data_IF_251874257063
#
_entry.id   IF_251874257063
#
_cell.length_a   1.000
_cell.length_b   1.000
_cell.length_c   1.000
_cell.angle_alpha   90.00
_cell.angle_beta   90.00
_cell.angle_gamma   90.00
#
_symmetry.space_group_name_H-M   'P 1'
#
loop_
_entity.id
_entity.type
_entity.pdbx_description
1 polymer ?
#
# COMPACT_ATOMS: atom_id res chain seq x y z
N UNK A 1 4.58 -7.63 -1.19
CA UNK A 1 5.07 -6.67 -1.42
C UNK A 1 4.48 -5.37 -2.39
N UNK A 2 3.00 -6.01 -3.07
CA UNK A 2 2.13 -5.10 -3.42
C UNK A 2 1.71 -3.77 -2.92
N UNK A 3 1.51 -4.23 -1.68
CA UNK A 3 0.88 -2.90 -0.44
C UNK A 3 2.04 -2.35 -0.10
N UNK A 4 3.32 -2.57 -0.18
CA UNK A 4 4.35 -1.88 0.66
C UNK A 4 5.30 -1.69 -0.58
N UNK A 5 5.48 -1.96 -2.22
CA UNK A 5 6.26 -1.15 -2.76
C UNK A 5 4.85 -0.64 -3.71
N UNK A 6 4.07 -1.06 -4.44
CA UNK A 6 2.76 -0.32 -5.42
C UNK A 6 1.34 0.40 -4.56
N UNK A 7 1.49 -0.16 -3.09
CA UNK A 7 0.50 1.21 -2.32
C UNK A 7 -0.88 0.30 -2.86
N UNK A 8 -0.76 -1.23 -2.92
CA UNK A 8 -2.32 -1.33 -3.39
C UNK A 8 -2.96 -1.56 -2.28
N UNK A 9 -4.69 -1.33 -1.95
CA UNK A 9 -5.57 -1.99 -0.41
C UNK A 9 -4.95 -3.18 -0.32
N UNK A 10 -5.20 -3.88 0.72
CA UNK A 10 -5.30 -4.69 0.93
C UNK A 10 -6.75 -5.95 0.42
N UNK A 11 -7.65 -5.40 0.15
CA UNK A 11 -8.35 -5.67 -0.39
C UNK A 11 -8.75 -5.87 -1.59
N UNK A 12 -7.83 -4.84 -2.53
CA UNK A 12 -7.74 -4.93 -3.82
C UNK A 12 -6.45 -6.09 -4.40
N UNK A 13 -5.82 -6.79 -3.03
CA UNK A 13 -4.73 -7.50 -3.33
C UNK A 13 -5.02 -8.76 -2.85
N UNK A 14 -6.63 -9.16 -2.27
CA UNK A 14 -7.15 -10.20 -2.11
C UNK A 14 -7.60 -10.59 -3.18
N UNK A 15 -8.17 -9.18 -4.13
CA UNK A 15 -8.90 -9.55 -5.63
C UNK A 15 -8.40 -9.33 -6.89
N UNK A 16 -6.94 -9.56 -6.69
CA UNK A 16 -6.32 -9.44 -7.42
C UNK A 16 -6.26 -10.86 -8.16
N UNK A 17 -6.07 -11.01 -10.06
CA UNK A 17 -6.50 -11.81 -10.76
C UNK A 17 -5.35 -11.67 -11.76
N UNK A 18 -4.96 -13.24 -12.26
CA UNK A 18 -3.85 -13.26 -12.97
C UNK A 18 -3.93 -12.46 -14.36
N UNK A 19 -5.28 -11.93 -14.76
CA UNK A 19 -5.66 -10.83 -16.27
C UNK A 19 -5.66 -9.49 -15.76
N UNK A 20 -5.21 -9.35 -14.24
CA UNK A 20 -4.48 -7.67 -14.08
C UNK A 20 -3.48 -7.73 -14.28
N UNK A 21 -2.66 -8.70 -14.48
CA UNK A 21 -1.28 -8.70 -14.42
C UNK A 21 -0.39 -8.30 -15.68
N UNK A 22 -0.28 -7.25 -16.65
CA UNK A 22 -0.13 -7.58 -17.89
C UNK A 22 1.85 -7.45 -17.82
N UNK A 23 2.14 -8.17 -17.93
CA UNK A 23 3.65 -9.09 -17.86
C UNK A 23 4.98 -8.36 -18.97
N UNK A 24 3.79 -8.20 -20.28
CA UNK A 24 4.74 -7.46 -21.15
C UNK A 24 4.90 -6.14 -21.21
N UNK A 25 4.04 -5.53 -21.08
CA UNK A 25 3.46 -4.30 -20.67
C UNK A 25 4.53 -3.36 -19.03
N UNK A 26 4.71 -4.61 -18.12
CA UNK A 26 5.22 -4.08 -16.93
C UNK A 26 3.79 -3.65 -16.22
N UNK A 27 2.81 -3.70 -16.24
CA UNK A 27 1.71 -3.09 -15.62
C UNK A 27 0.62 -4.04 -14.60
N UNK A 28 0.38 -3.32 -13.45
CA UNK A 28 -0.55 -3.91 -12.97
C UNK A 28 -2.20 -3.11 -13.17
N UNK A 29 -3.44 -3.19 -13.22
CA UNK A 29 -4.40 -3.01 -14.09
C UNK A 29 -5.51 -3.42 -12.56
N UNK A 30 -6.22 -2.49 -11.96
CA UNK A 30 -7.02 -3.23 -11.22
C UNK A 30 -7.95 -1.94 -10.55
N UNK A 31 -9.43 -3.03 -10.41
CA UNK A 31 -10.18 -2.34 -10.12
C UNK A 31 -10.37 -1.82 -8.26
N UNK A 32 -10.21 -0.63 -7.71
CA UNK A 32 -9.74 -0.40 -6.93
C UNK A 32 -11.73 -1.29 -5.78
N UNK A 33 -11.84 -1.55 -5.08
CA UNK A 33 -13.14 -2.58 -4.43
C UNK A 33 -13.11 -1.35 -4.18
N UNK A 34 -12.90 -0.56 -2.98
CA UNK A 34 -13.48 0.60 -2.02
C UNK A 34 -14.16 1.52 -2.93
N UNK A 35 -13.34 2.56 -4.10
CA UNK A 35 -13.71 3.57 -5.17
C UNK A 35 -14.27 3.36 -6.70
N UNK A 36 -14.58 1.95 -6.98
CA UNK A 36 -14.94 2.07 -7.91
C UNK A 36 -13.73 1.98 -9.18
N UNK A 37 -12.58 2.82 -9.07
CA UNK A 37 -11.85 3.44 -9.81
C UNK A 37 -10.83 1.89 -10.67
N UNK A 38 -10.05 2.34 -11.84
CA UNK A 38 -9.20 1.44 -12.33
C UNK A 38 -8.04 2.54 -11.72
N UNK A 39 -7.16 1.67 -11.26
CA UNK A 39 -5.92 2.05 -11.19
C UNK A 39 -4.90 0.99 -11.96
N UNK A 40 -3.92 2.05 -12.82
CA UNK A 40 -2.91 1.74 -13.34
C UNK A 40 -1.46 1.50 -12.40
N UNK A 41 -0.76 0.78 -12.38
CA UNK A 41 0.59 0.68 -12.07
C UNK A 41 1.87 0.14 -12.52
N UNK A 42 3.03 0.49 -12.30
CA UNK A 42 4.41 0.18 -12.54
C UNK A 42 4.41 -1.37 -12.04
N UNK A 43 4.15 -2.17 -12.64
CA UNK A 43 4.51 -3.49 -11.89
C UNK A 43 6.11 -3.75 -11.93
N UNK A 44 6.51 -3.52 -11.09
CA UNK A 44 8.15 -3.28 -10.56
C UNK A 44 8.71 -4.74 -10.93
N UNK A 45 10.08 -4.76 -11.22
CA UNK A 45 10.89 -6.11 -11.47
C UNK A 45 10.89 -7.11 -10.18
N UNK A 46 11.49 -6.45 -8.86
CA UNK A 46 10.98 -6.63 -7.49
C UNK A 46 9.72 -7.77 -6.93
N UNK A 47 8.46 -6.69 -7.19
CA UNK A 47 7.60 -7.26 -6.93
C UNK A 47 7.10 -7.98 -8.36
N UNK A 48 7.21 -8.07 -9.60
CA UNK A 48 6.81 -9.26 -10.27
C UNK A 48 7.38 -10.42 -10.12
N UNK A 49 8.99 -10.49 -9.74
CA UNK A 49 9.93 -11.93 -8.80
C UNK A 49 9.20 -11.92 -8.23
N UNK A 50 9.04 -11.48 -6.91
CA UNK A 50 8.12 -11.93 -5.66
C UNK A 50 6.74 -12.56 -5.95
N UNK A 51 6.35 -12.15 -6.88
CA UNK A 51 4.79 -12.82 -7.61
C UNK A 51 4.59 -14.02 -8.36
N UNK A 52 5.93 -14.31 -9.42
CA UNK A 52 6.19 -15.14 -10.02
C UNK A 52 6.69 -16.25 -9.31
N UNK A 53 7.68 -16.04 -8.20
CA UNK A 53 7.96 -17.02 -7.26
C UNK A 53 6.98 -17.67 -5.78
N UNK A 54 5.55 -16.76 -5.95
CA UNK A 54 4.58 -17.16 -5.12
C UNK A 54 4.17 -18.24 -5.99
N UNK A 55 3.68 -17.75 -7.21
CA UNK A 55 3.10 -18.39 -8.38
C UNK A 55 3.53 -20.03 -8.34
N UNK A 56 5.07 -19.74 -8.94
CA UNK A 56 5.22 -21.00 -9.09
C UNK A 56 6.05 -22.05 -7.79
N UNK A 57 6.42 -21.93 -6.68
CA UNK A 57 6.57 -22.22 -5.82
C UNK A 57 5.75 -22.28 -4.06
N UNK A 58 4.81 -20.91 -4.35
CA UNK A 58 3.85 -20.94 -3.06
C UNK A 58 2.56 -21.00 -3.15
N UNK A 59 1.87 -21.34 -4.00
CA UNK A 59 0.69 -21.03 -4.26
C UNK A 59 -0.28 -22.53 -4.54
N UNK A 60 -0.83 -23.06 -3.69
CA UNK A 60 -1.39 -24.24 -3.59
C UNK A 60 -2.08 -24.22 -5.10
N UNK A 61 -2.30 -25.75 -5.49
CA UNK A 61 -3.25 -26.12 -6.88
C UNK A 61 -4.55 -25.42 -6.30
N UNK A 62 -5.20 -24.63 -6.96
CA UNK A 62 -6.72 -24.19 -7.58
C UNK A 62 -6.72 -23.52 -8.14
N UNK A 63 -8.24 -24.23 -9.12
CA UNK A 63 -8.74 -23.58 -9.91
C UNK A 63 -9.41 -22.25 -9.95
N UNK A 64 -8.86 -21.21 -9.36
CA UNK A 64 -9.47 -20.03 -9.58
C UNK A 64 -8.63 -18.91 -10.22
N UNK A 65 -9.11 -17.76 -10.42
CA UNK A 65 -9.20 -17.09 -11.45
C UNK A 65 -7.76 -15.50 -10.31
N UNK A 66 -8.18 -15.78 -9.20
CA UNK A 66 -7.39 -14.81 -7.80
C UNK A 66 -5.65 -15.32 -7.91
N UNK A 67 -4.97 -14.26 -8.23
CA UNK A 67 -3.32 -14.37 -7.72
C UNK A 67 -3.39 -15.52 -6.09
N UNK A 68 -3.68 -14.66 -5.09
CA UNK A 68 -3.63 -15.09 -3.72
C UNK A 68 -4.38 -15.67 -3.33
N UNK A 69 -4.52 -16.98 -2.68
CA UNK A 69 -5.31 -17.81 -2.21
C UNK A 69 -4.79 -18.14 -0.41
N UNK A 70 -5.83 -18.92 -0.01
CA UNK A 70 -5.86 -19.57 1.43
C UNK A 70 -5.22 -20.47 0.95
N UNK A 71 -3.96 -20.83 2.10
CA UNK A 71 -3.17 -22.34 2.07
C UNK A 71 -3.48 -23.18 3.17
N UNK A 72 -5.13 -22.47 3.79
CA UNK A 72 -5.13 -23.87 4.75
C UNK A 72 -6.93 -24.23 4.32
N UNK A 73 -7.66 -25.23 4.56
CA UNK A 73 -8.56 -25.83 3.91
C UNK A 73 -9.84 -25.27 4.10
N UNK A 74 -10.46 -24.95 3.57
CA UNK A 74 -10.68 -24.88 2.28
C UNK A 74 -10.07 -24.03 1.10
N UNK A 75 -8.91 -24.66 0.36
CA UNK A 75 -7.98 -23.87 -0.55
C UNK A 75 -9.35 -23.48 -1.26
N UNK A 76 -8.54 -22.13 -1.54
CA UNK A 76 -9.46 -20.94 -2.29
C UNK A 76 -9.56 -19.64 -2.61
N UNK A 77 -9.94 -18.73 -2.86
CA UNK A 77 -9.77 -17.40 -2.65
C UNK A 77 -9.83 -16.83 -0.97
N UNK A 78 -9.33 -15.67 -0.80
CA UNK A 78 -9.75 -15.02 0.52
C UNK A 78 -10.96 -14.34 -0.02
N UNK A 79 -11.88 -14.41 0.96
CA UNK A 79 -12.87 -13.72 1.32
C UNK A 79 -12.96 -12.20 1.67
N UNK A 80 -13.71 -11.38 1.63
CA UNK A 80 -13.82 -10.12 2.11
C UNK A 80 -13.80 -10.38 3.64
N UNK A 81 -14.26 -10.98 4.44
CA UNK A 81 -14.01 -11.14 5.68
C UNK A 81 -12.59 -11.93 6.61
N UNK A 82 -11.81 -12.17 5.31
CA UNK A 82 -10.29 -12.76 5.95
C UNK A 82 -9.31 -11.77 5.96
N UNK A 83 -8.91 -11.48 6.82
CA UNK A 83 -7.84 -10.47 7.64
C UNK A 83 -6.68 -11.11 7.67
N UNK A 84 -6.13 -10.23 6.65
CA UNK A 84 -4.48 -10.62 6.22
C UNK A 84 -3.86 -10.45 7.43
N UNK A 85 -4.32 -9.48 8.71
CA UNK A 85 -3.33 -9.26 9.99
C UNK A 85 -2.38 -10.21 10.20
N UNK A 86 -3.20 -11.57 10.38
CA UNK A 86 -2.51 -12.77 11.43
C UNK A 86 -1.13 -13.49 10.23
N UNK A 87 -1.14 -12.95 9.18
CA UNK A 87 -0.15 -13.02 8.33
C UNK A 87 0.87 -12.16 8.05
N UNK A 88 0.48 -11.01 8.71
CA UNK A 88 1.25 -10.01 8.62
C UNK A 88 2.13 -10.09 10.34
N UNK A 89 1.20 -10.42 11.48
CA UNK A 89 1.93 -10.86 12.66
C UNK A 89 2.87 -11.54 12.87
N UNK A 90 2.45 -13.22 12.13
CA UNK A 90 3.41 -14.15 11.88
C UNK A 90 4.54 -13.53 11.39
N UNK A 91 4.59 -12.68 10.19
CA UNK A 91 5.66 -12.37 9.21
C UNK A 91 6.84 -11.40 10.12
N UNK A 92 5.83 -10.20 10.83
CA UNK A 92 6.58 -9.56 12.06
C UNK A 92 7.11 -10.07 13.03
N UNK A 93 6.64 -10.96 13.74
CA UNK A 93 7.53 -12.43 14.83
C UNK A 93 8.74 -12.60 14.15
N UNK A 94 8.37 -13.40 13.01
CA UNK A 94 9.45 -14.18 12.19
C UNK A 94 10.80 -13.21 12.38
N UNK A 95 10.64 -12.41 12.12
CA UNK A 95 11.30 -11.14 11.66
C UNK A 95 11.86 -10.60 12.91
N UNK A 96 11.67 -10.80 14.09
CA UNK A 96 12.09 -10.41 15.72
C UNK A 96 11.63 -8.08 15.51
N UNK A 97 10.59 -8.15 14.63
CA UNK A 97 9.85 -6.97 14.38
C UNK A 97 8.93 -6.52 15.75
N UNK A 98 9.17 -5.70 16.97
CA UNK A 98 8.47 -5.07 17.84
C UNK A 98 7.13 -4.88 17.30
N UNK A 99 5.67 -5.30 17.48
CA UNK A 99 4.45 -4.74 17.28
C UNK A 99 3.68 -4.46 18.47
N UNK A 100 4.32 -2.88 19.06
CA UNK A 100 4.13 -2.78 20.03
C UNK A 100 2.35 -2.50 19.97
N UNK A 101 2.03 -2.36 21.51
CA UNK A 101 0.34 -2.39 21.59
C UNK A 101 -0.50 -0.64 21.08
N UNK A 102 0.26 0.26 21.69
CA UNK A 102 0.02 1.17 21.14
C UNK A 102 0.04 1.82 19.29
N UNK A 103 0.75 0.97 18.66
CA UNK A 103 0.63 1.61 17.34
C UNK A 103 -0.37 0.35 16.78
N UNK A 104 -0.78 0.55 15.67
CA UNK A 104 -1.80 0.38 14.92
C UNK A 104 -0.65 -0.33 13.76
N UNK A 105 -0.84 -1.92 13.63
CA UNK A 105 0.09 -2.71 12.94
C UNK A 105 -1.44 -3.56 12.04
N UNK A 106 -1.07 -3.78 10.57
CA UNK A 106 -1.50 -4.09 9.63
C UNK A 106 -1.10 -3.72 8.13
N UNK A 107 -2.04 -4.00 7.16
CA UNK A 107 -1.92 -3.61 5.78
C UNK A 107 -2.05 -2.24 5.61
N UNK A 108 -2.72 -1.59 6.38
CA UNK A 108 -3.24 -0.28 6.36
C UNK A 108 -1.69 0.47 7.03
N UNK A 109 -1.38 0.29 7.85
CA UNK A 109 0.18 0.85 8.28
C UNK A 109 1.31 0.54 7.49
N UNK A 110 1.52 -0.19 6.28
CA UNK A 110 2.04 -0.70 5.62
C UNK A 110 2.39 -0.02 4.63
N UNK A 111 0.54 0.63 4.08
CA UNK A 111 0.50 1.75 3.20
C UNK A 111 0.86 2.45 3.58
N UNK A 112 0.80 3.06 4.86
CA UNK A 112 1.03 4.48 5.11
C UNK A 112 2.41 4.46 4.96
N UNK A 113 3.43 3.51 5.52
CA UNK A 113 4.63 3.32 5.45
C UNK A 113 5.51 4.05 4.55
N UNK A 114 4.51 3.38 3.36
CA UNK A 114 4.77 3.78 1.42
C UNK A 114 4.39 5.35 1.27
N UNK A 115 3.43 5.95 1.71
CA UNK A 115 2.90 7.19 1.78
C UNK A 115 4.11 8.13 2.09
N UNK A 116 4.26 7.66 3.65
CA UNK A 116 5.09 8.20 4.17
C UNK A 116 6.70 8.78 3.46
N UNK A 117 6.99 7.77 3.21
CA UNK A 117 8.26 7.12 2.80
C UNK A 117 8.90 8.24 1.00
N UNK A 118 7.34 8.42 0.49
CA UNK A 118 7.87 8.82 -1.08
C UNK A 118 7.54 9.88 -0.75
N UNK A 119 6.65 10.70 0.44
CA UNK A 119 6.41 12.34 0.82
C UNK A 119 7.95 12.51 1.69
N UNK A 120 8.64 11.63 2.63
CA UNK A 120 9.74 12.39 2.50
C UNK A 120 11.08 12.33 1.85
N UNK A 121 10.96 11.08 0.73
CA UNK A 121 11.72 11.45 -0.40
C UNK A 121 11.48 12.61 -1.44
N UNK A 122 9.79 13.26 -0.91
CA UNK A 122 10.11 14.68 -1.70
C UNK A 122 9.22 14.74 -3.35
N UNK A 123 8.39 13.02 -3.22
CA UNK A 123 7.19 12.49 -3.94
C UNK A 123 5.97 13.73 -4.41
N UNK A 124 5.68 14.53 -4.88
CA UNK A 124 4.30 15.47 -4.93
C UNK A 124 3.45 14.78 -4.13
N UNK A 125 2.51 15.74 -3.28
CA UNK A 125 1.47 14.79 -3.10
C UNK A 125 -0.05 14.60 -3.77
N UNK A 126 -0.29 15.37 -4.52
CA UNK A 126 -0.70 14.63 -6.12
C UNK A 126 -0.33 13.40 -6.94
N UNK A 127 1.06 13.03 -7.05
CA UNK A 127 1.24 11.83 -7.41
C UNK A 127 1.30 10.52 -6.03
N UNK A 128 1.26 10.66 -5.18
CA UNK A 128 1.25 9.61 -3.86
C UNK A 128 -0.13 9.30 -3.98
N UNK A 129 -1.11 10.89 -3.89
CA UNK A 129 -2.58 10.42 -4.16
C UNK A 129 -3.18 9.44 -5.04
N UNK A 130 -2.05 9.87 -6.48
CA UNK A 130 -2.33 8.89 -7.51
C UNK A 130 -1.87 7.24 -7.10
N UNK A 131 -0.63 7.08 -6.92
CA UNK A 131 -0.63 5.89 -6.57
C UNK A 131 -1.21 4.95 -5.34
N UNK A 132 -1.67 5.62 -4.67
CA UNK A 132 -2.69 5.23 -3.53
C UNK A 132 -4.10 4.80 -3.89
N UNK A 133 -4.44 5.77 -5.10
CA UNK A 133 -5.79 5.58 -5.48
C UNK A 133 -6.98 6.53 -4.95
N UNK A 134 -6.44 7.70 -4.70
CA UNK A 134 -7.24 8.66 -3.27
C UNK A 134 -8.05 9.42 -4.47
N UNK A 135 -9.27 9.57 -4.45
CA UNK A 135 -9.91 10.55 -5.21
C UNK A 135 -9.89 12.29 -4.44
N UNK A 136 -8.96 12.22 -2.81
CA UNK A 136 -9.20 13.63 -2.79
C UNK A 136 -7.82 13.47 -1.95
N UNK A 137 -7.11 14.63 -2.31
CA UNK A 137 -5.96 15.43 -1.72
C UNK A 137 -6.06 15.18 0.12
N UNK A 138 -6.89 15.36 0.58
CA UNK A 138 -7.69 15.60 1.70
C UNK A 138 -7.25 14.83 2.40
N UNK A 139 -7.40 13.51 1.93
CA UNK A 139 -7.10 12.19 2.44
C UNK A 139 -5.60 11.63 2.64
N UNK A 140 -4.86 12.27 1.48
CA UNK A 140 -3.22 12.66 1.94
C UNK A 140 -2.64 13.41 2.73
N UNK A 141 -3.30 14.44 3.45
CA UNK A 141 -3.11 15.44 4.35
C UNK A 141 -2.72 14.99 5.54
N UNK A 142 -2.91 13.94 5.91
CA UNK A 142 -2.89 12.41 6.96
C UNK A 142 -1.21 12.47 6.91
N UNK A 143 -0.81 12.40 5.79
CA UNK A 143 0.63 12.07 5.83
C UNK A 143 1.69 12.87 6.27
N UNK A 144 1.07 14.11 5.70
CA UNK A 144 1.78 14.85 6.27
C UNK A 144 2.20 15.54 7.51
N UNK A 145 0.92 15.16 8.63
CA UNK A 145 1.00 15.45 9.75
C UNK A 145 2.07 14.15 10.68
N UNK A 146 2.06 13.34 9.99
CA UNK A 146 2.72 11.82 10.47
C UNK A 146 4.16 12.23 10.00
N UNK A 147 5.14 13.17 9.12
CA UNK A 147 6.36 13.45 9.17
C UNK A 147 6.99 14.54 9.51
N UNK A 148 7.58 13.90 10.87
CA UNK A 148 8.61 14.98 11.86
C UNK A 148 9.32 16.22 10.91
N UNK A 149 10.02 15.22 10.18
CA UNK A 149 10.53 16.34 9.36
C UNK A 149 10.18 16.89 8.25
N UNK A 150 8.76 16.48 7.90
CA UNK A 150 7.74 17.63 6.78
C UNK A 150 7.39 19.37 7.75
N UNK A 151 6.73 18.22 8.88
CA UNK A 151 6.05 19.27 9.91
C UNK A 151 7.04 20.16 10.45
N UNK A 152 8.56 20.09 10.45
CA UNK A 152 9.70 20.76 11.00
C UNK A 152 9.93 22.18 10.07
N UNK A 153 9.32 21.29 8.19
CA UNK A 153 9.51 22.81 7.46
C UNK A 153 8.20 23.83 7.28
N UNK A 154 7.72 23.26 7.62
CA UNK A 154 6.00 23.54 7.69
C UNK A 154 6.10 24.59 9.13
N UNK A 155 6.95 24.79 10.17
CA UNK A 155 6.84 25.48 11.49
C UNK A 155 7.23 26.69 10.82
N UNK A 156 6.23 27.42 11.59
CA UNK A 156 6.13 29.07 11.25
C UNK A 156 7.48 29.35 12.43
N UNK A 157 8.49 30.36 11.62
CA UNK A 157 9.69 30.87 12.35
C UNK A 157 8.94 31.55 13.20
N UNK A 158 8.82 31.32 15.18
CA UNK A 158 8.69 32.53 15.83
C UNK A 158 9.18 33.52 15.93
N UNK A 159 10.12 34.19 15.23
CA UNK A 159 11.15 35.57 15.14
C UNK A 159 10.74 36.19 13.92
N UNK A 160 10.32 35.08 12.79
CA UNK A 160 9.69 35.87 11.46
C UNK A 160 8.88 36.76 12.19
N UNK A 161 9.09 38.63 11.74
CA UNK A 161 8.42 39.10 11.96
C UNK A 161 7.55 39.72 11.44
N UNK A 162 6.24 39.77 11.61
CA UNK A 162 4.88 39.39 10.93
C UNK A 162 5.04 40.81 9.43
N UNK A 163 5.72 40.29 9.02
CA UNK A 163 5.91 41.42 7.63
C UNK A 163 4.94 41.28 6.28
N UNK A 164 4.13 42.50 6.61
CA UNK A 164 3.19 42.54 5.55
C UNK A 164 1.95 41.87 5.15
N UNK A 165 0.95 42.27 5.59
CA UNK A 165 -0.42 42.07 5.00
C UNK A 165 -1.14 43.67 4.96
N UNK A 166 -0.64 44.41 4.08
CA UNK A 166 -1.12 45.06 3.38
C UNK A 166 -2.17 44.87 2.77
N UNK A 167 -3.55 45.66 3.20
CA UNK A 167 -4.79 45.35 3.20
C UNK A 167 -5.07 45.31 1.26
#
# INVERSE_FOLDING_TARGET
MLITRLGLRGIDAKRLRFGDLDWPGNRLSVVQAKTGHRVQLPLLKDVGWAVIDYIRSGRPRCDCPEVFIRHTAPIGPFSDQDHLHQILVKHARAAHVALGEKRRHGMHSLRHTLATRLLEGGTPIEQIADILGHQSVTSTGVYLKSSLGLLAKCALDPDASASGVTR
#
